data_IF_926596969050
#
_entry.id   IF_926596969050
#
_cell.length_a   1.000
_cell.length_b   1.000
_cell.length_c   1.000
_cell.angle_alpha   90.00
_cell.angle_beta   90.00
_cell.angle_gamma   90.00
#
_symmetry.space_group_name_H-M   'P 1'
#
loop_
_entity.id
_entity.type
_entity.pdbx_description
1 polymer ?
#
# COMPACT_ATOMS: atom_id res chain seq x y z
N UNK A 1 -19.05 7.51 20.13
CA UNK A 1 -18.45 9.10 19.33
C UNK A 1 -18.96 9.86 18.09
N UNK A 2 -19.24 10.60 17.75
CA UNK A 2 -20.07 11.31 16.87
C UNK A 2 -19.32 11.21 15.49
N UNK A 3 -19.43 11.06 14.90
CA UNK A 3 -19.13 11.03 13.19
C UNK A 3 -19.70 12.70 12.85
N UNK A 4 -18.73 13.48 12.98
CA UNK A 4 -18.72 15.20 12.18
C UNK A 4 -17.78 14.68 10.79
N UNK A 5 -18.68 15.74 9.80
CA UNK A 5 -18.07 15.87 8.81
C UNK A 5 -16.82 16.21 8.37
N UNK A 6 -16.15 17.04 9.56
CA UNK A 6 -15.18 17.72 10.09
C UNK A 6 -14.07 16.86 10.27
N UNK A 7 -14.38 15.82 11.32
CA UNK A 7 -13.62 14.92 11.25
C UNK A 7 -12.90 13.41 10.38
N UNK A 8 -14.03 13.42 9.11
CA UNK A 8 -14.28 12.58 8.57
C UNK A 8 -13.19 13.43 7.02
N UNK A 9 -13.97 14.42 7.22
CA UNK A 9 -12.76 15.44 6.03
C UNK A 9 -11.33 15.56 6.57
N UNK A 10 -10.93 15.89 7.44
CA UNK A 10 -9.49 16.18 8.29
C UNK A 10 -8.94 14.38 8.38
N UNK A 11 -9.31 13.39 8.22
CA UNK A 11 -8.77 11.99 7.90
C UNK A 11 -8.23 11.39 7.14
N UNK A 12 -9.51 12.23 5.80
CA UNK A 12 -9.44 11.89 4.04
C UNK A 12 -8.44 12.30 3.90
N UNK A 13 -8.63 13.97 4.18
CA UNK A 13 -7.07 14.94 4.03
C UNK A 13 -6.00 14.57 4.22
N UNK A 14 -5.76 14.09 5.45
CA UNK A 14 -4.09 13.30 6.28
C UNK A 14 -4.16 12.43 5.33
N UNK A 15 -4.80 10.90 4.86
CA UNK A 15 -5.14 9.82 4.15
C UNK A 15 -4.25 10.30 2.76
N UNK A 16 -4.66 10.87 2.34
CA UNK A 16 -4.54 11.82 0.83
C UNK A 16 -3.08 12.45 0.66
N UNK A 17 -2.90 13.07 1.77
CA UNK A 17 -1.31 13.38 1.69
C UNK A 17 -0.53 12.17 1.66
N UNK A 18 -0.58 11.52 2.50
CA UNK A 18 0.73 10.53 3.02
C UNK A 18 0.72 9.60 1.30
N UNK A 19 -0.37 9.25 0.84
CA UNK A 19 -0.36 8.63 -0.44
C UNK A 19 -0.25 9.93 -1.52
N UNK A 20 -0.18 11.05 -1.75
CA UNK A 20 0.55 11.11 -2.45
C UNK A 20 1.61 12.40 -2.44
N UNK A 21 1.95 12.37 -1.08
CA UNK A 21 3.35 13.25 -0.77
C UNK A 21 3.68 12.17 -0.20
N UNK A 22 3.93 11.41 0.67
CA UNK A 22 5.06 10.82 1.19
C UNK A 22 5.29 9.42 0.09
N UNK A 23 4.26 8.61 -0.30
CA UNK A 23 4.80 7.75 -1.47
C UNK A 23 5.45 8.06 -2.45
N UNK A 24 5.27 9.73 -3.39
CA UNK A 24 6.27 10.31 -4.58
C UNK A 24 7.70 10.46 -4.13
N UNK A 25 7.49 10.60 -2.87
CA UNK A 25 8.74 11.03 -2.10
C UNK A 25 9.77 10.12 -2.27
N UNK A 26 9.14 8.93 -1.71
CA UNK A 26 9.69 7.20 -1.24
C UNK A 26 10.48 7.29 -2.69
N UNK A 27 9.35 6.78 -3.64
CA UNK A 27 9.39 6.23 -4.93
C UNK A 27 10.41 7.07 -6.18
N UNK A 28 10.70 8.32 -4.97
CA UNK A 28 11.90 8.77 -6.35
C UNK A 28 13.33 8.56 -5.52
N UNK A 29 13.54 7.93 -4.41
CA UNK A 29 14.06 7.62 -3.44
C UNK A 29 15.05 6.34 -4.10
N UNK A 30 13.72 5.53 -4.63
CA UNK A 30 14.01 3.85 -4.62
C UNK A 30 13.80 3.97 -6.47
N UNK A 31 14.37 4.43 -7.72
CA UNK A 31 13.61 4.83 -8.57
C UNK A 31 12.80 3.88 -9.17
N UNK A 32 11.28 4.04 -8.55
CA UNK A 32 10.24 3.28 -8.97
C UNK A 32 9.32 4.29 -9.45
N UNK A 33 9.01 3.96 -10.55
CA UNK A 33 7.74 4.34 -11.04
C UNK A 33 6.07 3.96 -11.10
N UNK A 34 5.26 4.82 -9.82
CA UNK A 34 4.17 5.46 -9.93
C UNK A 34 3.32 5.12 -11.01
N UNK A 35 2.55 3.36 -11.42
CA UNK A 35 1.75 4.23 -12.48
C UNK A 35 0.11 4.61 -11.78
N UNK A 36 0.38 4.72 -10.60
CA UNK A 36 -1.35 5.03 -10.22
C UNK A 36 -1.23 4.77 -8.91
N UNK A 37 -1.64 6.25 -7.96
CA UNK A 37 -2.14 6.27 -6.40
C UNK A 37 -3.03 6.99 -6.17
N UNK A 38 -3.53 7.03 -6.11
CA UNK A 38 -5.35 7.57 -5.35
C UNK A 38 -6.30 7.42 -4.58
N UNK A 39 -6.11 7.69 -3.57
CA UNK A 39 -6.35 7.70 -2.34
C UNK A 39 -5.69 6.92 -1.15
N UNK A 40 -5.98 5.90 -1.32
CA UNK A 40 -5.32 4.85 -0.18
C UNK A 40 -4.76 3.44 -1.41
N UNK A 41 -5.02 3.78 -2.44
CA UNK A 41 -4.63 2.69 -3.78
C UNK A 41 -3.09 2.93 -4.13
N UNK A 42 -2.25 2.17 -4.31
CA UNK A 42 -1.09 2.41 -5.00
C UNK A 42 -0.77 1.27 -6.04
N UNK A 43 -0.07 1.32 -7.39
CA UNK A 43 0.54 0.39 -8.38
C UNK A 43 1.56 0.85 -8.86
N UNK A 44 2.80 0.27 -8.76
CA UNK A 44 3.89 0.56 -8.60
C UNK A 44 5.18 -0.33 -9.57
N UNK A 45 5.70 0.02 -10.64
CA UNK A 45 6.50 -0.83 -11.21
C UNK A 45 8.14 -0.21 -11.11
N UNK A 46 9.13 -1.38 -11.14
CA UNK A 46 10.40 -1.33 -10.87
C UNK A 46 11.09 -2.03 -10.80
N UNK A 47 12.55 -2.19 -10.29
CA UNK A 47 13.58 -3.03 -10.14
C UNK A 47 12.57 -3.71 -8.79
N UNK A 48 12.83 -5.45 -8.78
CA UNK A 48 12.33 -6.37 -7.71
C UNK A 48 13.02 -6.56 -6.48
N UNK A 49 14.45 -5.61 -6.49
CA UNK A 49 14.92 -5.51 -5.37
C UNK A 49 14.34 -4.07 -4.68
N UNK A 50 14.26 -3.08 -5.54
CA UNK A 50 13.92 -1.63 -5.21
C UNK A 50 12.40 -1.49 -4.53
N UNK A 51 11.72 -2.78 -4.98
CA UNK A 51 10.12 -2.79 -4.99
C UNK A 51 9.83 -3.26 -3.57
N UNK A 52 11.18 -4.13 -3.65
CA UNK A 52 11.20 -4.75 -1.69
C UNK A 52 11.30 -3.41 -0.61
N UNK A 53 12.32 -2.90 -1.09
CA UNK A 53 13.11 -2.32 -0.08
C UNK A 53 12.00 -0.97 0.01
N UNK A 54 11.13 -0.50 -0.78
CA UNK A 54 9.88 0.61 -1.38
C UNK A 54 9.46 0.13 -0.29
N UNK A 55 8.71 -1.60 -0.47
CA UNK A 55 7.54 -1.58 0.20
C UNK A 55 7.57 -1.58 1.62
N UNK A 56 9.03 -2.04 2.65
CA UNK A 56 9.22 -1.82 3.43
C UNK A 56 9.18 -0.67 4.56
N UNK A 57 9.80 0.24 3.47
CA UNK A 57 9.85 1.52 3.96
C UNK A 57 8.84 2.44 3.67
N UNK A 58 7.64 2.01 3.01
CA UNK A 58 6.25 2.45 3.15
C UNK A 58 5.66 1.91 4.43
N UNK A 59 6.00 0.75 4.51
CA UNK A 59 5.06 0.14 5.99
C UNK A 59 5.68 0.71 7.16
N UNK A 60 6.94 1.31 7.31
CA UNK A 60 7.51 1.77 8.22
C UNK A 60 7.01 3.22 8.62
N UNK A 61 6.97 3.88 7.46
CA UNK A 61 6.46 5.40 7.26
C UNK A 61 4.97 5.45 7.72
N UNK A 62 4.14 4.63 6.81
CA UNK A 62 2.92 4.37 7.72
C UNK A 62 2.58 4.02 8.85
N UNK A 63 2.92 2.88 9.17
CA UNK A 63 3.34 2.82 10.88
C UNK A 63 3.21 3.80 11.66
N UNK A 64 4.48 4.75 11.28
CA UNK A 64 4.75 5.80 12.23
C UNK A 64 3.65 7.25 11.92
N UNK A 65 3.13 7.33 10.75
CA UNK A 65 1.68 8.02 10.41
C UNK A 65 0.95 7.87 11.21
N UNK A 66 0.60 7.31 11.45
CA UNK A 66 -0.66 6.69 12.13
C UNK A 66 -0.25 6.04 13.80
N UNK A 67 0.63 6.72 14.09
CA UNK A 67 1.27 6.43 15.85
C UNK A 67 1.52 5.05 16.03
N UNK A 68 1.96 4.54 15.18
CA UNK A 68 1.76 2.63 15.75
C UNK A 68 0.45 1.90 16.20
N UNK A 69 -0.69 2.84 15.29
CA UNK A 69 -1.90 2.24 15.81
C UNK A 69 -2.39 0.87 14.72
N UNK A 70 -2.74 0.29 15.73
CA UNK A 70 -3.24 -1.71 15.32
C UNK A 70 -4.31 -1.42 14.36
N UNK A 71 -4.98 -0.06 14.44
CA UNK A 71 -6.44 -0.53 13.19
C UNK A 71 -5.92 -0.11 12.10
N UNK A 72 -4.89 1.12 11.73
CA UNK A 72 -4.27 1.22 10.52
C UNK A 72 -3.34 0.15 10.09
N UNK A 73 -3.58 -0.23 8.78
CA UNK A 73 -2.35 -1.25 7.92
C UNK A 73 -2.41 -1.05 6.92
N UNK A 74 -1.32 -1.44 5.87
CA UNK A 74 -1.16 -1.27 4.59
C UNK A 74 -0.99 -2.71 4.19
N UNK A 75 -1.41 -3.70 3.35
CA UNK A 75 -1.73 -4.85 3.04
C UNK A 75 -0.92 -4.50 1.25
N UNK A 76 0.05 -5.54 0.93
CA UNK A 76 0.60 -5.21 -0.46
C UNK A 76 0.63 -6.64 -1.20
N UNK A 77 0.82 -6.56 -2.28
CA UNK A 77 1.06 -7.70 -3.10
C UNK A 77 2.39 -7.52 -3.91
N UNK A 78 3.24 -8.25 -4.19
CA UNK A 78 4.74 -7.96 -5.17
C UNK A 78 4.90 -9.37 -6.04
N UNK A 79 4.35 -8.82 -7.33
CA UNK A 79 4.61 -9.75 -8.29
C UNK A 79 6.04 -9.75 -9.04
N UNK A 80 6.98 -10.58 -9.28
CA UNK A 80 7.77 -10.72 -10.40
C UNK A 80 7.59 -11.71 -11.29
N UNK A 81 8.01 -10.19 -12.59
CA UNK A 81 7.79 -11.10 -13.96
C UNK A 81 8.93 -11.04 -14.86
N UNK A 82 8.92 -11.92 -16.12
CA UNK A 82 9.57 -11.49 -17.06
C UNK A 82 9.86 -9.86 -17.82
N UNK A 83 10.60 -9.41 -18.20
CA UNK A 83 10.34 -8.38 -19.23
C UNK A 83 9.47 -8.02 -19.99
N UNK A 84 9.40 -9.15 -20.83
CA UNK A 84 7.94 -9.29 -21.83
C UNK A 84 6.93 -9.57 -21.37
N UNK A 85 6.60 -9.64 -20.01
CA UNK A 85 5.24 -10.13 -19.51
C UNK A 85 4.29 -9.22 -19.84
N UNK A 86 3.32 -9.18 -20.31
CA UNK A 86 2.55 -8.47 -20.68
C UNK A 86 1.39 -7.81 -19.20
N UNK A 87 1.81 -6.05 -18.90
CA UNK A 87 1.28 -5.38 -18.00
C UNK A 87 0.12 -5.51 -17.37
N UNK A 88 -0.54 -6.24 -18.23
CA UNK A 88 -2.41 -6.46 -17.32
C UNK A 88 -2.20 -7.36 -17.01
N UNK A 89 -2.05 -8.37 -17.23
CA UNK A 89 -1.44 -10.24 -16.42
C UNK A 89 -0.80 -10.08 -15.35
N UNK A 90 0.47 -8.82 -15.56
CA UNK A 90 0.94 -8.77 -14.15
C UNK A 90 0.35 -8.21 -13.27
N UNK A 91 -0.61 -7.10 -13.41
CA UNK A 91 -1.36 -6.36 -12.46
C UNK A 91 -2.54 -7.45 -11.68
N UNK A 92 -2.79 -7.92 -12.99
CA UNK A 92 -4.49 -8.85 -12.21
C UNK A 92 -3.63 -9.87 -11.33
N UNK A 93 -2.52 -10.81 -11.82
CA UNK A 93 -1.94 -11.48 -10.99
C UNK A 93 -1.43 -10.95 -9.85
N UNK A 94 -1.15 -9.73 -9.58
CA UNK A 94 -0.32 -8.88 -8.25
C UNK A 94 -1.55 -8.15 -7.56
N UNK A 95 -2.59 -8.20 -7.88
CA UNK A 95 -3.77 -7.47 -7.34
C UNK A 95 -4.57 -8.68 -6.60
N UNK A 96 -4.10 -9.86 -7.02
CA UNK A 96 -4.62 -11.05 -6.71
C UNK A 96 -3.73 -11.24 -4.99
N UNK A 97 -2.64 -11.31 -5.27
CA UNK A 97 -1.34 -11.60 -4.56
C UNK A 97 -1.92 -10.25 -3.14
N UNK A 98 -2.34 -8.96 -3.28
CA UNK A 98 -2.73 -8.52 -2.46
C UNK A 98 -4.42 -8.63 -1.72
N UNK A 99 -5.06 -8.86 -2.58
CA UNK A 99 -6.17 -9.73 -1.87
C UNK A 99 -5.70 -10.77 -0.76
N UNK A 100 -4.46 -11.57 -1.03
CA UNK A 100 -4.46 -12.73 -0.52
C UNK A 100 -3.78 -12.25 0.62
N UNK A 101 -2.93 -11.02 0.73
CA UNK A 101 -2.46 -10.84 2.21
C UNK A 101 -3.08 -9.98 2.94
N UNK A 102 -4.77 -9.45 2.21
CA UNK A 102 -5.74 -8.77 3.01
C UNK A 102 -6.13 -9.99 3.83
N UNK A 103 -6.64 -11.21 2.98
CA UNK A 103 -7.11 -11.87 3.72
C UNK A 103 -6.50 -12.54 4.88
N UNK A 104 -5.54 -13.12 4.84
CA UNK A 104 -4.73 -13.82 6.20
C UNK A 104 -4.08 -12.74 7.25
N UNK A 105 -4.70 -11.41 7.28
CA UNK A 105 -4.71 -10.97 8.81
C UNK A 105 -6.14 -11.14 9.56
N UNK A 106 -7.24 -11.42 8.81
CA UNK A 106 -8.41 -12.10 9.12
C UNK A 106 -9.01 -13.30 10.01
N UNK A 107 -8.03 -14.08 9.35
CA UNK A 107 -7.50 -15.88 9.76
C UNK A 107 -6.91 -15.59 10.83
N UNK A 108 -6.22 -14.87 11.22
CA UNK A 108 -5.37 -14.56 12.63
C UNK A 108 -5.68 -13.90 13.70
N UNK A 109 -6.99 -13.52 13.76
CA UNK A 109 -7.17 -12.50 14.25
C UNK A 109 -9.11 -13.62 15.02
N UNK A 110 -9.46 -14.01 13.84
CA UNK A 110 -10.76 -15.07 14.19
C UNK A 110 -9.62 -16.64 14.54
N UNK A 111 -9.44 -16.46 15.85
CA UNK A 111 -9.34 -17.52 15.84
C UNK A 111 -10.24 -18.81 15.46
N UNK A 112 -9.46 -19.85 14.85
CA UNK A 112 -10.59 -21.08 14.41
C UNK A 112 -10.84 -21.86 16.45
N UNK A 113 -12.38 -21.46 16.02
CA UNK A 113 -13.17 -21.57 17.27
C UNK A 113 -13.14 -23.62 16.99
#
# INVERSE_FOLDING_TARGET
MAKTISRFATLSRSMNNFFLWCINYIAEEHNIYITYSGGDDLFAVGNWKDLIDFSIEIHNKFSKFTCFNDIFHISAGIGVFRPNYPIRHGAEATGELESLSKGKWFDNKVGKA
#
